data_IF_968849741525
#
_entry.id   IF_968849741525
#
_cell.length_a   1.000
_cell.length_b   1.000
_cell.length_c   1.000
_cell.angle_alpha   90.00
_cell.angle_beta   90.00
_cell.angle_gamma   90.00
#
_symmetry.space_group_name_H-M   'P 1'
#
loop_
_entity.id
_entity.type
_entity.pdbx_description
1 polymer ?
#
# COMPACT_ATOMS: atom_id res chain seq x y z
N UNK A 1 -5.98 28.61 -32.69
CA UNK A 1 -6.44 28.08 -34.10
C UNK A 1 -7.51 28.55 -34.75
N UNK A 2 -7.65 29.05 -35.50
CA UNK A 2 -8.10 30.18 -36.20
C UNK A 2 -9.99 29.18 -36.47
N UNK A 3 -11.10 29.22 -35.92
CA UNK A 3 -11.98 29.00 -36.83
C UNK A 3 -12.73 29.54 -37.97
N UNK A 4 -12.49 29.79 -39.61
CA UNK A 4 -12.79 30.07 -40.53
C UNK A 4 -13.99 29.70 -40.52
N UNK A 5 -14.81 31.15 -40.04
CA UNK A 5 -15.94 30.96 -40.31
C UNK A 5 -16.71 31.24 -42.35
N UNK A 6 -16.59 30.51 -42.67
CA UNK A 6 -17.01 30.49 -44.46
C UNK A 6 -18.58 30.31 -44.08
N UNK A 7 -19.36 31.85 -44.15
CA UNK A 7 -20.41 31.70 -44.54
C UNK A 7 -20.91 32.23 -45.80
N UNK A 8 -21.30 31.48 -46.10
CA UNK A 8 -21.94 31.03 -47.64
C UNK A 8 -22.97 31.54 -47.70
N UNK A 9 -23.13 33.18 -48.55
CA UNK A 9 -24.33 34.06 -48.39
C UNK A 9 -25.45 33.16 -49.59
N UNK A 10 -26.33 32.03 -49.12
CA UNK A 10 -27.64 31.78 -50.29
C UNK A 10 -28.63 32.30 -49.74
N UNK A 11 -29.69 32.81 -50.75
CA UNK A 11 -30.72 33.94 -50.60
C UNK A 11 -31.78 32.82 -50.66
N UNK A 12 -32.20 32.28 -49.75
CA UNK A 12 -33.58 31.74 -49.15
C UNK A 12 -34.25 31.56 -47.92
N UNK A 13 -34.92 32.43 -47.84
CA UNK A 13 -36.02 32.22 -46.66
C UNK A 13 -36.22 30.91 -45.71
N UNK A 14 -36.06 30.19 -45.96
CA UNK A 14 -36.28 28.65 -45.30
C UNK A 14 -35.26 28.23 -44.43
N UNK A 15 -33.89 28.50 -44.93
CA UNK A 15 -32.61 28.42 -44.22
C UNK A 15 -32.21 28.73 -42.67
N UNK A 16 -32.27 30.20 -42.67
CA UNK A 16 -31.91 30.64 -41.16
C UNK A 16 -33.22 30.15 -40.44
N UNK A 17 -34.08 29.87 -39.94
CA UNK A 17 -34.79 29.02 -39.06
C UNK A 17 -34.20 27.99 -38.73
N UNK A 18 -33.82 27.39 -39.61
CA UNK A 18 -33.37 25.73 -39.14
C UNK A 18 -31.39 25.78 -38.49
N UNK A 19 -31.00 27.02 -38.91
CA UNK A 19 -29.75 26.86 -38.43
C UNK A 19 -30.16 27.66 -36.46
N UNK A 20 -31.18 28.13 -37.00
CA UNK A 20 -31.49 29.28 -35.43
C UNK A 20 -31.67 27.90 -34.66
N UNK A 21 -33.02 26.64 -34.99
CA UNK A 21 -33.30 25.22 -34.14
C UNK A 21 -32.01 24.37 -33.71
N UNK A 22 -31.13 24.67 -34.99
CA UNK A 22 -30.13 23.83 -34.43
C UNK A 22 -29.24 24.78 -33.18
N UNK A 23 -28.62 25.61 -33.07
CA UNK A 23 -28.18 26.33 -32.45
C UNK A 23 -29.12 26.24 -31.01
N UNK A 24 -30.25 26.86 -30.94
CA UNK A 24 -30.75 26.32 -29.77
C UNK A 24 -30.87 25.28 -28.86
N UNK A 25 -31.21 24.12 -30.03
CA UNK A 25 -30.84 22.48 -29.00
C UNK A 25 -29.34 22.64 -29.04
N UNK A 26 -28.28 22.80 -29.68
CA UNK A 26 -26.74 22.80 -29.19
C UNK A 26 -26.66 23.81 -27.53
N UNK A 27 -27.49 24.67 -27.87
CA UNK A 27 -27.37 25.55 -26.15
C UNK A 27 -28.03 24.84 -25.30
N UNK A 28 -29.08 24.04 -25.72
CA UNK A 28 -29.64 23.57 -24.86
C UNK A 28 -28.89 22.29 -24.60
N UNK A 29 -28.52 21.75 -25.06
CA UNK A 29 -27.50 20.56 -24.89
C UNK A 29 -26.66 20.81 -24.08
N UNK A 30 -25.98 21.92 -24.12
CA UNK A 30 -24.63 22.64 -22.72
C UNK A 30 -24.94 22.46 -21.66
N UNK A 31 -26.30 23.60 -21.78
CA UNK A 31 -26.71 23.65 -20.50
C UNK A 31 -27.33 22.69 -19.61
N UNK A 32 -27.67 21.10 -20.22
CA UNK A 32 -28.23 19.91 -19.52
C UNK A 32 -26.28 19.18 -19.36
N UNK A 33 -25.44 19.35 -20.29
CA UNK A 33 -24.19 19.06 -19.44
C UNK A 33 -23.76 19.30 -18.24
N UNK A 34 -23.79 20.90 -18.04
CA UNK A 34 -22.91 21.33 -17.31
C UNK A 34 -23.93 21.39 -16.13
N UNK A 35 -25.16 21.24 -15.74
CA UNK A 35 -25.99 20.80 -14.93
C UNK A 35 -25.69 19.19 -14.59
N UNK A 36 -25.28 18.49 -15.30
CA UNK A 36 -25.20 16.96 -15.01
C UNK A 36 -23.86 16.84 -14.60
N UNK A 37 -22.33 17.47 -15.23
CA UNK A 37 -21.50 18.08 -13.94
C UNK A 37 -21.61 18.21 -12.70
N UNK A 38 -22.59 19.63 -12.63
CA UNK A 38 -23.12 20.36 -11.34
C UNK A 38 -23.27 19.25 -10.17
N UNK A 39 -24.22 18.54 -10.99
CA UNK A 39 -24.62 17.57 -9.89
C UNK A 39 -23.56 16.05 -9.48
N UNK A 40 -22.51 15.84 -10.57
CA UNK A 40 -22.11 14.56 -10.48
C UNK A 40 -20.50 15.46 -9.29
N UNK A 41 -20.61 16.78 -9.47
CA UNK A 41 -19.49 17.12 -8.60
C UNK A 41 -20.14 17.13 -6.81
N UNK A 42 -21.43 17.58 -6.90
CA UNK A 42 -22.66 17.74 -5.71
C UNK A 42 -22.23 16.25 -5.19
N UNK A 43 -22.48 15.45 -5.72
CA UNK A 43 -22.25 14.13 -5.22
C UNK A 43 -21.51 13.72 -4.69
N UNK A 44 -20.44 13.96 -5.85
CA UNK A 44 -19.05 13.28 -5.12
C UNK A 44 -18.33 14.39 -4.13
N UNK A 45 -19.03 15.55 -3.74
CA UNK A 45 -18.67 16.33 -2.73
C UNK A 45 -19.11 15.42 -1.47
N UNK A 46 -20.18 15.23 -1.38
CA UNK A 46 -21.10 14.67 -0.28
C UNK A 46 -21.09 13.24 0.29
N UNK A 47 -20.65 12.60 -0.96
CA UNK A 47 -20.36 11.22 -0.62
C UNK A 47 -19.16 10.74 -0.52
N UNK A 48 -17.82 11.76 -0.62
CA UNK A 48 -16.49 11.15 -0.72
C UNK A 48 -15.94 12.57 0.29
N UNK A 49 -15.66 13.62 -0.39
CA UNK A 49 -14.95 14.69 -0.23
C UNK A 49 -15.53 14.93 1.69
N UNK A 50 -16.68 15.05 1.76
CA UNK A 50 -17.00 15.87 3.27
C UNK A 50 -16.94 14.59 4.12
N UNK A 51 -17.26 12.75 3.49
CA UNK A 51 -16.97 11.77 4.56
C UNK A 51 -15.79 11.83 5.38
N UNK A 52 -15.09 11.89 4.14
CA UNK A 52 -13.35 11.78 3.97
C UNK A 52 -12.54 12.90 5.18
N UNK A 53 -12.75 13.98 4.69
CA UNK A 53 -12.63 15.43 5.86
C UNK A 53 -13.06 15.16 7.29
N UNK A 54 -13.78 14.79 7.13
CA UNK A 54 -14.73 14.32 8.63
C UNK A 54 -13.84 13.46 9.09
N UNK A 55 -13.63 11.72 8.47
CA UNK A 55 -12.89 11.15 8.76
C UNK A 55 -11.33 11.84 9.56
N UNK A 56 -10.67 12.40 8.56
CA UNK A 56 -9.33 13.46 9.18
C UNK A 56 -9.26 14.01 9.99
N UNK A 57 -10.55 15.07 10.09
CA UNK A 57 -10.90 16.21 11.19
C UNK A 57 -11.25 15.41 12.30
N UNK A 58 -11.85 14.23 12.54
CA UNK A 58 -11.43 13.68 13.85
C UNK A 58 -10.43 12.51 14.27
N UNK A 59 -9.35 11.92 13.10
CA UNK A 59 -8.80 11.63 13.69
C UNK A 59 -7.72 12.63 14.31
N UNK A 60 -7.91 13.98 13.55
CA UNK A 60 -6.73 15.07 14.17
C UNK A 60 -6.85 15.47 15.64
N UNK A 61 -8.47 15.36 15.82
CA UNK A 61 -9.21 15.98 17.46
C UNK A 61 -9.03 14.75 17.99
N UNK A 62 -9.03 13.59 17.23
CA UNK A 62 -9.21 12.00 18.48
C UNK A 62 -7.68 12.39 19.14
N UNK A 63 -6.35 12.66 18.55
CA UNK A 63 -5.12 13.15 19.29
C UNK A 63 -4.97 14.17 20.27
N UNK A 64 -4.71 13.77 21.58
CA UNK A 64 -5.15 14.94 23.03
C UNK A 64 -4.72 16.04 22.09
N UNK A 65 -4.71 17.27 22.53
CA UNK A 65 -4.28 18.58 21.81
C UNK A 65 -2.77 18.80 22.68
N UNK A 66 -3.05 18.41 23.51
CA UNK A 66 -1.54 18.29 24.17
C UNK A 66 -0.76 17.25 23.95
N UNK A 67 -1.08 16.39 22.92
CA UNK A 67 0.53 15.33 22.49
C UNK A 67 0.69 16.13 21.33
N UNK A 68 -0.08 16.52 21.00
CA UNK A 68 0.08 17.22 19.49
C UNK A 68 1.19 18.36 19.48
N UNK A 69 1.02 19.23 20.76
CA UNK A 69 1.80 20.33 21.06
C UNK A 69 3.31 19.86 21.73
N UNK A 70 3.45 18.96 22.52
CA UNK A 70 4.65 18.22 23.24
C UNK A 70 5.12 17.77 22.04
N UNK A 71 5.00 17.30 20.74
CA UNK A 71 5.66 16.82 19.57
C UNK A 71 5.35 17.49 18.82
N UNK A 72 5.08 18.79 18.49
CA UNK A 72 5.46 20.40 17.75
C UNK A 72 6.88 20.86 18.47
N UNK A 73 6.74 20.60 20.36
CA UNK A 73 7.76 21.26 21.16
C UNK A 73 8.71 20.60 20.60
N UNK A 74 9.13 19.49 20.58
CA UNK A 74 10.14 17.90 21.32
C UNK A 74 10.65 18.46 19.47
N UNK A 75 10.16 18.43 18.09
CA UNK A 75 10.11 18.98 17.26
C UNK A 75 10.91 19.84 16.70
N UNK A 76 11.05 20.93 17.39
CA UNK A 76 11.68 21.99 17.72
C UNK A 76 13.13 22.45 18.61
N UNK A 77 12.73 21.56 19.27
CA UNK A 77 13.93 21.54 20.19
C UNK A 77 15.44 20.64 19.08
N UNK A 78 14.55 19.34 18.68
CA UNK A 78 15.68 18.60 17.96
C UNK A 78 16.28 19.77 16.37
N UNK A 79 15.04 20.20 16.15
CA UNK A 79 15.54 21.57 15.07
C UNK A 79 16.40 22.63 15.96
N UNK A 80 16.62 22.54 17.11
CA UNK A 80 17.47 24.10 17.41
C UNK A 80 18.81 23.28 17.73
N UNK A 81 19.34 22.11 18.13
CA UNK A 81 20.28 21.06 18.48
C UNK A 81 20.68 20.91 17.13
N UNK A 82 20.01 20.77 16.03
CA UNK A 82 20.60 20.59 14.82
C UNK A 82 20.99 21.52 14.21
N UNK A 83 20.43 22.72 14.18
CA UNK A 83 21.11 24.68 14.26
C UNK A 83 22.51 24.82 14.94
N UNK A 84 22.49 24.52 16.08
CA UNK A 84 23.52 24.41 17.07
C UNK A 84 24.69 23.83 16.34
N UNK A 85 24.29 22.62 15.83
CA UNK A 85 25.17 21.42 15.43
C UNK A 85 25.92 22.02 13.84
N UNK A 86 24.99 22.49 13.09
CA UNK A 86 25.49 23.13 12.33
C UNK A 86 26.26 24.36 12.07
N UNK A 87 26.03 25.30 12.99
CA UNK A 87 26.06 26.84 13.27
C UNK A 87 27.99 26.17 13.54
N UNK A 88 28.17 25.52 14.47
CA UNK A 88 29.44 24.96 15.18
C UNK A 88 30.58 24.34 14.14
N UNK A 89 30.07 23.19 13.58
CA UNK A 89 30.58 22.87 12.70
C UNK A 89 30.54 23.11 11.16
N UNK A 90 29.67 23.65 10.75
CA UNK A 90 29.89 24.80 9.51
C UNK A 90 29.14 23.76 8.51
N UNK A 91 29.44 23.86 7.46
CA UNK A 91 28.96 22.52 6.28
C UNK A 91 29.19 21.06 6.18
N UNK A 92 28.78 20.53 6.88
CA UNK A 92 28.82 18.97 6.94
C UNK A 92 28.94 18.16 5.53
N UNK A 93 29.82 17.28 5.43
CA UNK A 93 29.15 16.18 4.41
C UNK A 93 29.08 15.31 5.58
N UNK A 94 28.14 14.62 4.72
CA UNK A 94 27.88 13.44 5.73
C UNK A 94 28.76 12.49 5.60
N UNK A 95 29.98 12.32 5.14
CA UNK A 95 31.41 11.30 4.88
C UNK A 95 32.06 11.76 6.75
N UNK A 96 31.48 13.20 7.02
CA UNK A 96 32.50 13.51 8.33
C UNK A 96 31.31 13.68 9.35
N UNK A 97 31.02 12.83 9.16
CA UNK A 97 29.52 12.63 9.87
C UNK A 97 29.82 11.89 11.47
N UNK A 98 29.65 12.37 12.89
CA UNK A 98 30.21 11.41 13.89
C UNK A 98 29.10 11.58 14.52
N UNK A 99 28.08 9.96 14.96
CA UNK A 99 26.90 10.02 15.56
C UNK A 99 27.46 10.46 16.78
N UNK A 100 28.65 10.33 17.67
CA UNK A 100 29.05 10.77 18.96
C UNK A 100 28.73 12.41 19.02
N UNK A 101 28.97 13.06 17.93
CA UNK A 101 28.56 14.80 18.60
C UNK A 101 27.47 15.40 18.34
N UNK A 102 26.51 14.99 16.69
CA UNK A 102 25.26 14.97 16.77
C UNK A 102 24.25 13.82 16.34
N UNK A 103 23.55 13.17 16.52
CA UNK A 103 23.10 12.20 16.07
C UNK A 103 21.44 12.19 15.68
N UNK A 104 20.74 12.37 14.87
CA UNK A 104 19.74 12.53 14.39
C UNK A 104 18.52 11.22 14.31
N UNK A 105 19.16 10.40 15.14
CA UNK A 105 18.33 8.43 15.24
C UNK A 105 18.68 8.34 17.11
N UNK A 106 18.96 9.32 17.79
CA UNK A 106 19.54 9.46 19.23
C UNK A 106 17.83 9.18 19.92
N UNK A 107 16.85 9.67 19.00
CA UNK A 107 15.39 9.66 19.22
C UNK A 107 14.42 9.06 18.33
N UNK A 108 15.17 7.65 17.77
CA UNK A 108 13.92 6.68 16.97
C UNK A 108 13.04 6.51 17.56
N UNK A 109 12.20 7.15 17.50
CA UNK A 109 10.62 7.00 17.75
C UNK A 109 9.92 6.94 19.25
N UNK A 110 9.43 7.74 19.63
CA UNK A 110 8.15 7.76 19.71
C UNK A 110 7.26 6.40 19.07
N UNK A 111 7.55 4.88 19.01
CA UNK A 111 7.00 4.27 18.45
C UNK A 111 5.34 4.28 19.03
N UNK A 112 5.12 4.68 20.00
CA UNK A 112 3.73 4.79 20.92
C UNK A 112 2.64 5.80 19.67
N UNK A 113 3.64 6.77 18.79
CA UNK A 113 2.74 7.66 18.24
C UNK A 113 3.13 7.72 16.76
N UNK A 114 4.25 7.17 15.94
CA UNK A 114 4.16 6.57 14.91
C UNK A 114 3.59 5.46 14.30
N UNK A 115 3.16 4.57 15.24
CA UNK A 115 2.19 3.14 15.16
C UNK A 115 1.26 3.63 14.71
N UNK A 116 0.55 4.14 13.56
CA UNK A 116 -0.57 4.31 13.16
C UNK A 116 -0.64 2.59 12.94
N UNK A 117 -1.70 1.94 13.75
CA UNK A 117 -2.31 1.13 14.01
C UNK A 117 -3.24 1.01 12.71
N UNK A 118 -2.93 0.67 11.14
CA UNK A 118 -3.68 0.67 10.05
C UNK A 118 -4.60 -0.77 10.59
N UNK A 119 -6.13 -0.51 10.79
CA UNK A 119 -6.68 -1.63 10.56
C UNK A 119 -6.22 -3.10 9.10
N UNK A 120 -6.75 -4.32 10.14
CA UNK A 120 -6.38 -5.14 8.90
C UNK A 120 -6.60 -4.81 7.44
N UNK A 121 -5.94 -4.87 6.56
CA UNK A 121 -6.35 -4.77 5.48
C UNK A 121 -7.32 -5.79 5.23
N UNK A 122 -8.59 -5.54 4.30
CA UNK A 122 -9.87 -6.33 4.38
C UNK A 122 -9.63 -6.38 2.44
N UNK A 123 -8.93 -7.04 1.91
CA UNK A 123 -8.50 -7.33 0.97
C UNK A 123 -9.80 -8.22 0.40
N UNK A 124 -10.36 -7.73 -0.73
CA UNK A 124 -11.42 -8.67 -1.10
C UNK A 124 -10.84 -9.95 -1.98
N UNK A 125 -9.83 -10.21 -2.14
CA UNK A 125 -9.40 -11.17 -2.81
C UNK A 125 -8.84 -12.38 -1.36
N UNK A 126 -8.64 -11.75 -0.43
CA UNK A 126 -8.13 -12.93 0.79
C UNK A 126 -9.30 -12.96 1.62
N UNK A 127 -10.46 -12.35 1.54
CA UNK A 127 -11.42 -12.74 2.36
C UNK A 127 -12.23 -14.35 2.70
N UNK A 128 -11.78 -15.11 1.79
CA UNK A 128 -12.04 -16.36 1.64
C UNK A 128 -11.22 -17.51 2.44
N UNK A 129 -9.93 -16.74 2.53
CA UNK A 129 -8.57 -17.16 2.69
C UNK A 129 -8.44 -16.92 4.23
N UNK A 130 -9.35 -15.33 4.47
CA UNK A 130 -9.19 -15.15 6.11
C UNK A 130 -10.49 -15.78 7.09
N UNK A 131 -11.47 -16.26 6.14
CA UNK A 131 -12.23 -17.32 6.91
C UNK A 131 -12.15 -18.40 7.14
N UNK A 132 -11.68 -19.18 6.18
CA UNK A 132 -11.05 -20.39 6.74
C UNK A 132 -10.47 -20.44 7.53
N UNK A 133 -9.13 -19.54 7.65
CA UNK A 133 -8.39 -19.58 8.64
C UNK A 133 -8.76 -19.31 10.36
N UNK A 134 -10.03 -18.19 10.18
CA UNK A 134 -10.87 -18.16 11.42
C UNK A 134 -11.83 -19.42 11.94
N UNK A 135 -12.04 -20.38 10.90
CA UNK A 135 -13.17 -21.51 11.11
C UNK A 135 -12.02 -22.37 11.77
N UNK A 136 -10.60 -22.75 11.32
CA UNK A 136 -9.26 -23.61 11.56
C UNK A 136 -9.24 -22.89 13.01
N UNK A 137 -9.08 -21.41 13.06
CA UNK A 137 -8.41 -21.23 14.61
C UNK A 137 -10.17 -21.83 15.76
N UNK A 138 -11.00 -21.42 15.34
CA UNK A 138 -12.25 -21.93 15.86
C UNK A 138 -11.88 -23.62 16.28
N UNK A 139 -12.27 -24.10 15.65
CA UNK A 139 -11.63 -25.66 15.35
C UNK A 139 -10.24 -25.86 16.12
N UNK A 140 -9.37 -25.71 16.01
CA UNK A 140 -8.28 -26.01 16.75
C UNK A 140 -8.56 -25.63 18.38
N UNK A 141 -9.16 -24.39 18.51
CA UNK A 141 -9.13 -24.20 19.98
C UNK A 141 -10.35 -24.82 20.66
N UNK A 142 -11.27 -24.89 19.86
CA UNK A 142 -12.40 -26.17 20.74
C UNK A 142 -11.50 -27.67 21.06
N UNK A 143 -10.54 -28.22 20.27
CA UNK A 143 -9.84 -29.35 19.90
C UNK A 143 -8.75 -29.48 21.41
N UNK A 144 -8.12 -28.24 21.31
CA UNK A 144 -7.10 -28.52 22.23
C UNK A 144 -7.28 -27.48 23.37
N UNK A 145 -8.33 -26.81 23.48
CA UNK A 145 -8.46 -25.68 24.43
C UNK A 145 -7.60 -24.54 24.15
N UNK A 146 -6.53 -24.34 23.29
CA UNK A 146 -5.71 -23.07 23.39
C UNK A 146 -6.09 -22.03 21.99
N UNK A 147 -5.59 -20.48 22.30
CA UNK A 147 -5.45 -19.93 21.19
C UNK A 147 -4.57 -19.68 20.47
N UNK A 148 -4.56 -20.31 18.99
CA UNK A 148 -3.51 -20.01 17.94
C UNK A 148 -3.44 -18.81 17.02
N UNK A 149 -2.66 -18.27 16.70
CA UNK A 149 -2.37 -16.85 15.91
C UNK A 149 -2.50 -17.61 14.48
N UNK A 150 -3.13 -17.16 13.35
CA UNK A 150 -3.24 -17.13 11.75
C UNK A 150 -2.05 -17.82 11.11
N UNK A 151 -1.08 -17.06 12.11
CA UNK A 151 0.61 -17.53 11.32
C UNK A 151 0.75 -18.92 11.98
N UNK A 152 0.32 -19.06 13.27
CA UNK A 152 0.27 -20.93 13.91
C UNK A 152 -0.22 -22.07 12.83
N UNK A 153 -1.28 -21.74 12.87
CA UNK A 153 -2.23 -22.34 11.60
C UNK A 153 -1.76 -22.71 10.27
N UNK A 154 -1.36 -21.31 9.77
CA UNK A 154 -0.27 -21.63 8.45
C UNK A 154 0.65 -22.75 8.75
N UNK A 155 1.15 -22.31 9.88
CA UNK A 155 2.44 -23.20 9.69
C UNK A 155 2.02 -24.81 9.86
N UNK A 156 0.92 -24.71 10.69
CA UNK A 156 0.14 -26.34 10.61
C UNK A 156 -0.02 -26.94 9.06
N UNK A 157 -0.71 -26.33 8.17
CA UNK A 157 -0.96 -26.59 7.59
C UNK A 157 0.00 -26.36 6.00
N UNK A 158 1.38 -25.85 6.43
CA UNK A 158 2.62 -25.91 5.16
C UNK A 158 2.64 -27.37 4.70
N UNK A 159 2.10 -27.67 3.69
CA UNK A 159 2.75 -29.53 3.17
C UNK A 159 4.25 -29.51 3.75
N UNK A 160 4.66 -30.78 4.28
CA UNK A 160 5.72 -30.82 5.17
C UNK A 160 6.21 -31.10 3.55
N UNK A 161 7.04 -30.41 3.06
CA UNK A 161 8.22 -30.78 2.01
C UNK A 161 9.14 -31.12 2.36
N UNK A 162 9.91 -32.21 1.59
CA UNK A 162 11.35 -32.84 1.81
C UNK A 162 11.74 -32.47 2.56
N UNK A 163 12.38 -32.92 3.91
CA UNK A 163 13.16 -31.87 5.08
C UNK A 163 14.93 -31.45 3.89
N UNK A 164 15.06 -31.03 3.19
CA UNK A 164 16.18 -30.56 2.34
C UNK A 164 16.93 -29.58 3.24
N UNK A 165 16.55 -28.34 3.50
CA UNK A 165 17.41 -27.27 4.23
C UNK A 165 16.82 -26.77 5.26
N UNK A 166 15.36 -27.24 6.05
CA UNK A 166 14.81 -25.88 6.86
C UNK A 166 15.75 -25.98 8.23
N UNK A 167 16.65 -26.46 8.38
CA UNK A 167 17.21 -26.14 9.92
C UNK A 167 18.94 -25.67 9.91
N UNK A 168 18.74 -25.30 8.54
CA UNK A 168 20.36 -24.80 8.06
C UNK A 168 20.27 -23.67 8.45
N UNK A 169 21.23 -22.87 9.16
CA UNK A 169 21.10 -21.42 10.10
C UNK A 169 22.10 -20.95 8.24
N UNK A 170 21.46 -19.81 8.38
CA UNK A 170 22.09 -18.49 6.71
C UNK A 170 23.80 -19.20 7.27
N UNK A 171 24.37 -18.49 8.21
CA UNK A 171 26.14 -18.93 8.62
C UNK A 171 26.59 -20.08 8.34
N UNK A 172 25.37 -21.19 8.10
CA UNK A 172 26.14 -22.12 7.83
C UNK A 172 26.01 -23.04 6.26
N UNK A 173 24.87 -22.24 5.90
CA UNK A 173 24.85 -22.54 4.35
C UNK A 173 26.28 -22.09 3.91
N UNK A 174 26.87 -21.22 3.92
CA UNK A 174 28.86 -21.41 3.18
C UNK A 174 29.28 -22.32 3.85
N UNK A 175 29.17 -22.72 4.93
CA UNK A 175 29.86 -24.15 5.14
C UNK A 175 29.52 -25.75 4.49
N UNK A 176 28.36 -25.31 3.91
CA UNK A 176 27.17 -27.34 3.56
C UNK A 176 28.37 -27.24 2.11
N UNK A 177 29.66 -28.56 2.16
CA UNK A 177 30.13 -29.23 1.09
C UNK A 177 29.49 -29.19 -0.35
N UNK A 178 30.53 -28.74 -1.30
CA UNK A 178 30.14 -28.73 -2.74
C UNK A 178 29.34 -29.90 -2.91
N UNK A 179 30.06 -31.28 -2.22
CA UNK A 179 29.52 -32.87 -2.94
C UNK A 179 27.71 -32.91 -2.93
N UNK A 180 26.72 -31.71 -1.99
CA UNK A 180 25.81 -32.43 -1.29
C UNK A 180 24.84 -32.62 -2.99
N UNK A 181 24.86 -31.94 -3.99
CA UNK A 181 24.86 -32.45 -5.55
C UNK A 181 24.66 -33.74 -5.37
N UNK A 182 25.66 -34.76 -4.88
CA UNK A 182 25.89 -36.40 -4.53
C UNK A 182 25.05 -36.75 -3.27
N UNK A 183 24.61 -36.02 -2.56
CA UNK A 183 23.79 -36.19 -1.59
C UNK A 183 22.77 -37.54 -1.85
N UNK A 184 22.95 -38.68 -1.21
CA UNK A 184 21.91 -40.02 -1.03
C UNK A 184 20.49 -39.53 -1.32
N UNK A 185 19.75 -38.55 -0.92
CA UNK A 185 18.69 -37.87 -1.53
C UNK A 185 18.48 -37.39 -2.75
N UNK A 186 19.45 -36.61 -3.51
CA UNK A 186 19.72 -36.46 -4.83
C UNK A 186 20.05 -36.96 -5.66
N UNK A 187 20.70 -38.36 -5.57
CA UNK A 187 21.00 -39.44 -6.18
C UNK A 187 19.38 -40.49 -6.34
N UNK A 188 18.83 -40.58 -5.42
CA UNK A 188 17.58 -41.13 -5.54
C UNK A 188 16.41 -40.76 -6.10
N UNK A 189 16.39 -39.12 -5.85
CA UNK A 189 15.57 -38.97 -6.79
C UNK A 189 16.02 -39.03 -8.97
N UNK A 190 17.70 -38.36 -8.67
CA UNK A 190 18.00 -39.04 -10.44
C UNK A 190 18.12 -40.41 -10.74
N UNK A 191 17.47 -41.50 -10.02
CA UNK A 191 17.62 -42.64 -10.31
C UNK A 191 15.75 -42.84 -10.48
N UNK A 192 14.91 -42.35 -9.70
CA UNK A 192 13.58 -42.32 -10.29
C UNK A 192 12.95 -41.65 -11.96
N UNK A 193 13.72 -40.35 -11.62
CA UNK A 193 13.71 -40.16 -12.91
C UNK A 193 14.10 -40.12 -14.44
N UNK A 194 15.55 -41.40 -14.02
CA UNK A 194 15.80 -41.93 -15.49
C UNK A 194 14.78 -43.04 -15.73
N UNK A 195 14.21 -43.57 -13.95
CA UNK A 195 13.59 -45.10 -14.58
C UNK A 195 12.30 -43.97 -15.27
N UNK A 196 11.52 -43.43 -15.37
CA UNK A 196 10.56 -43.21 -15.50
C UNK A 196 10.44 -42.37 -17.18
N UNK A 197 11.85 -42.13 -17.52
CA UNK A 197 12.27 -41.95 -18.91
C UNK A 197 12.27 -43.12 -19.98
N UNK A 198 12.74 -44.18 -19.22
CA UNK A 198 13.26 -45.76 -19.48
C UNK A 198 11.52 -46.50 -20.29
N UNK A 199 10.56 -45.74 -19.22
CA UNK A 199 9.06 -46.56 -19.36
C UNK A 199 8.33 -45.82 -20.86
N UNK A 200 8.60 -44.88 -21.05
CA UNK A 200 8.36 -44.12 -22.15
C UNK A 200 8.80 -44.57 -23.28
N UNK A 201 9.46 -45.36 -23.47
CA UNK A 201 10.29 -45.66 -25.02
C UNK A 201 9.91 -47.92 -25.05
#
# INVERSE_FOLDING_TARGET
TRKMSLCVRLPHTGFGWSCRILDMYLAQAGLLELRRKEIQHKRWTDCVAEPLKKIIDGHIDGHSSEDLERKKQFLREQYEQYLKYCNIKGRVFLRDYDSSEYNPFLYQFCKKYLRVSTPPFRDPLLFQLQKRIEEEQITLRCETGRVYSAKDIRAFNLPRVPLGRQDINSKDWTKTPFGFIESEIRLKSRFNVKNVICLFF
#
